data_IF_666864327378
#
_entry.id   IF_666864327378
#
_cell.length_a   1.000
_cell.length_b   1.000
_cell.length_c   1.000
_cell.angle_alpha   90.00
_cell.angle_beta   90.00
_cell.angle_gamma   90.00
#
_symmetry.space_group_name_H-M   'P 1'
#
loop_
_entity.id
_entity.type
_entity.pdbx_description
1 polymer ?
#
# COMPACT_ATOMS: atom_id res chain seq x y z
N UNK A 1 -4.08 10.76 16.06
CA UNK A 1 -2.44 11.36 16.15
C UNK A 1 -1.87 9.89 16.35
N UNK A 2 -1.64 8.72 17.12
CA UNK A 2 -1.11 7.82 16.64
C UNK A 2 -1.35 6.66 15.71
N UNK A 3 -2.59 7.05 14.96
CA UNK A 3 -2.47 6.62 13.67
C UNK A 3 -1.06 6.73 13.23
N UNK A 4 -0.55 6.25 11.95
CA UNK A 4 0.52 6.45 11.35
C UNK A 4 0.30 6.06 9.49
N UNK A 5 0.81 6.92 8.81
CA UNK A 5 1.39 6.64 7.42
C UNK A 5 1.77 6.32 6.92
N UNK A 6 2.09 5.27 5.55
CA UNK A 6 3.19 4.96 5.03
C UNK A 6 3.96 6.50 4.76
N UNK A 7 3.71 7.58 4.52
CA UNK A 7 4.76 8.84 4.43
C UNK A 7 5.42 8.74 5.72
N UNK A 8 5.02 8.74 6.51
CA UNK A 8 5.75 8.49 8.22
C UNK A 8 6.95 7.76 8.34
N UNK A 9 6.51 6.58 7.74
CA UNK A 9 7.35 5.11 7.29
C UNK A 9 8.57 5.87 6.17
N UNK A 10 8.12 6.49 5.00
CA UNK A 10 8.92 6.69 4.22
C UNK A 10 10.18 8.30 4.79
N UNK A 11 9.74 8.32 5.81
CA UNK A 11 10.04 9.42 6.73
C UNK A 11 11.19 9.08 7.61
N UNK A 12 10.82 8.07 8.02
CA UNK A 12 11.55 7.09 8.82
C UNK A 12 12.93 6.42 8.13
N UNK A 13 12.17 6.24 7.00
CA UNK A 13 13.56 5.34 6.19
C UNK A 13 14.33 6.36 5.90
N UNK A 14 14.46 7.78 5.42
CA UNK A 14 14.76 8.85 5.24
C UNK A 14 15.77 9.04 5.89
N UNK A 15 15.32 9.51 7.62
CA UNK A 15 15.80 9.78 8.35
C UNK A 15 16.80 8.84 9.13
N UNK A 16 16.81 7.52 8.88
CA UNK A 16 17.96 6.58 9.28
C UNK A 16 18.78 6.46 7.74
N UNK A 17 18.33 6.15 6.62
CA UNK A 17 19.15 6.67 5.14
C UNK A 17 20.79 7.29 5.93
N UNK A 18 20.00 9.13 6.18
CA UNK A 18 21.06 9.80 6.64
C UNK A 18 21.17 10.05 7.40
N UNK A 19 21.38 9.51 8.73
CA UNK A 19 21.74 8.65 9.76
C UNK A 19 22.81 7.62 9.67
N UNK A 20 22.68 6.65 8.75
CA UNK A 20 23.64 5.89 8.24
C UNK A 20 24.92 6.68 7.60
N UNK A 21 24.25 7.56 6.59
CA UNK A 21 25.19 8.04 5.94
C UNK A 21 26.37 9.22 6.68
N UNK A 22 26.01 10.04 7.72
CA UNK A 22 26.66 10.26 8.90
C UNK A 22 27.50 9.25 9.58
N UNK A 23 27.08 8.42 10.16
CA UNK A 23 27.67 7.84 11.51
C UNK A 23 28.30 6.44 10.81
N UNK A 24 27.80 5.99 9.13
CA UNK A 24 28.63 4.44 9.25
C UNK A 24 27.42 3.39 10.04
N UNK A 25 26.74 3.56 10.75
CA UNK A 25 26.02 2.85 11.06
C UNK A 25 24.75 2.01 10.46
N UNK A 26 24.21 1.10 9.66
CA UNK A 26 23.02 1.31 9.19
C UNK A 26 22.13 0.73 9.68
N UNK A 27 22.73 0.31 10.87
CA UNK A 27 21.09 -0.83 11.86
C UNK A 27 19.68 -0.09 12.35
N UNK A 28 19.74 1.06 12.14
CA UNK A 28 19.11 1.75 12.04
C UNK A 28 18.13 2.07 10.78
N UNK A 29 18.16 1.69 9.50
CA UNK A 29 17.96 1.77 8.01
C UNK A 29 17.28 0.32 8.36
N UNK A 30 17.96 -0.84 8.72
CA UNK A 30 17.48 -2.11 8.52
C UNK A 30 16.38 -2.13 9.40
N UNK A 31 16.52 -1.68 10.83
CA UNK A 31 15.30 -1.72 11.46
C UNK A 31 14.01 -0.86 10.81
N UNK A 32 13.90 0.23 9.79
CA UNK A 32 13.01 0.71 9.68
C UNK A 32 12.36 0.25 8.46
N UNK A 33 12.83 -0.45 7.86
CA UNK A 33 12.96 -1.50 6.61
C UNK A 33 12.18 -3.02 7.01
N UNK A 34 12.73 -3.42 7.71
CA UNK A 34 11.76 -4.29 8.19
C UNK A 34 10.86 -4.10 9.20
N UNK A 35 10.39 -2.74 9.74
CA UNK A 35 9.20 -2.75 10.52
C UNK A 35 8.22 -2.39 8.89
N UNK A 36 8.64 -1.91 8.27
CA UNK A 36 7.99 -1.21 7.21
C UNK A 36 7.11 -2.38 6.43
N UNK A 37 7.62 -3.71 6.16
CA UNK A 37 7.66 -5.15 5.26
C UNK A 37 6.96 -5.83 6.17
N UNK A 38 6.98 -5.62 7.99
CA UNK A 38 6.20 -6.20 8.92
C UNK A 38 4.73 -5.63 8.74
N UNK A 39 4.44 -4.45 9.19
CA UNK A 39 3.42 -3.57 9.42
C UNK A 39 2.60 -3.39 8.24
N UNK A 40 2.83 -2.74 7.26
CA UNK A 40 2.45 -1.57 6.57
C UNK A 40 2.41 -2.47 4.76
N UNK A 41 3.28 -3.00 4.47
CA UNK A 41 2.85 -3.64 3.60
C UNK A 41 2.42 -4.75 4.01
N UNK A 42 1.19 -4.70 3.34
CA UNK A 42 0.17 -6.42 3.75
C UNK A 42 0.74 -7.73 2.84
N UNK A 43 0.63 -8.49 3.91
CA UNK A 43 0.81 -9.84 4.05
C UNK A 43 0.25 -10.44 2.78
N UNK A 44 0.61 -11.86 2.16
CA UNK A 44 -0.14 -12.68 1.91
C UNK A 44 -1.93 -12.94 2.36
N UNK A 45 -1.90 -12.92 3.63
CA UNK A 45 -2.86 -13.35 4.45
C UNK A 45 -3.69 -11.96 4.76
N UNK A 46 -3.58 -10.53 4.37
CA UNK A 46 -3.94 -9.40 4.28
C UNK A 46 -4.83 -9.26 2.82
N UNK A 47 -4.16 -10.19 1.47
CA UNK A 47 -4.60 -9.81 0.05
C UNK A 47 -4.87 -11.08 -0.11
N UNK A 48 -5.46 -12.34 -0.09
CA UNK A 48 -5.22 -12.97 -0.42
C UNK A 48 -5.78 -13.45 -2.00
N UNK A 49 -6.12 -12.57 -2.52
CA UNK A 49 -6.86 -12.95 -4.44
C UNK A 49 -6.84 -11.91 -5.02
N UNK A 50 -5.06 -11.82 -5.05
CA UNK A 50 -4.64 -10.90 -6.27
C UNK A 50 -4.58 -11.65 -7.60
N UNK A 51 -5.42 -11.01 -8.49
CA UNK A 51 -4.98 -11.75 -10.25
C UNK A 51 -5.25 -10.66 -10.92
N UNK A 52 -4.94 -10.98 -11.92
CA UNK A 52 -4.73 -10.26 -13.33
C UNK A 52 -5.88 -10.01 -14.19
N UNK A 53 -6.84 -10.72 -13.82
CA UNK A 53 -7.81 -11.62 -15.28
C UNK A 53 -8.99 -10.46 -14.54
N UNK A 54 -9.35 -9.78 -13.69
CA UNK A 54 -10.48 -8.88 -13.60
C UNK A 54 -10.09 -7.68 -13.88
N UNK A 55 -10.55 -6.66 -14.47
CA UNK A 55 -10.52 -5.41 -14.56
C UNK A 55 -11.42 -4.70 -13.66
N UNK A 56 -11.30 -3.31 -13.54
CA UNK A 56 -12.24 -2.79 -12.50
C UNK A 56 -13.09 -2.10 -12.85
N UNK A 57 -14.24 -2.01 -12.12
CA UNK A 57 -16.24 -1.44 -12.77
C UNK A 57 -15.70 0.32 -11.74
N UNK A 58 -15.88 0.76 -13.10
CA UNK A 58 -16.00 2.32 -13.76
C UNK A 58 -17.17 2.80 -12.04
N UNK A 59 -16.70 3.51 -11.42
CA UNK A 59 -18.05 4.24 -10.13
C UNK A 59 -17.47 6.05 -10.34
N UNK A 60 -18.23 6.76 -10.71
CA UNK A 60 -18.15 8.11 -10.65
C UNK A 60 -17.48 8.72 -9.44
N UNK A 61 -16.69 10.07 -9.30
CA UNK A 61 -16.21 10.19 -8.01
C UNK A 61 -17.24 11.25 -7.64
N UNK A 62 -18.13 11.80 -6.73
CA UNK A 62 -18.74 12.81 -6.19
C UNK A 62 -18.39 14.18 -5.79
N UNK A 63 -18.65 15.63 -6.02
CA UNK A 63 -18.38 16.71 -5.50
C UNK A 63 -18.30 16.53 -4.32
N UNK A 64 -19.64 16.11 -3.36
CA UNK A 64 -19.66 16.21 -2.14
C UNK A 64 -20.22 14.79 -1.29
N UNK A 65 -19.81 14.53 -0.09
CA UNK A 65 -19.42 13.31 0.25
C UNK A 65 -21.15 12.42 0.56
N UNK A 66 -22.53 13.41 0.49
CA UNK A 66 -23.70 12.95 -0.20
C UNK A 66 -24.04 12.27 -1.03
N UNK A 67 -22.71 12.52 -1.71
CA UNK A 67 -23.06 11.71 -3.43
C UNK A 67 -22.69 10.43 -3.40
N UNK A 68 -22.37 10.28 -2.26
CA UNK A 68 -21.87 8.39 -1.58
C UNK A 68 -23.01 8.10 -1.18
N UNK A 69 -23.01 6.36 -1.26
CA UNK A 69 -22.47 5.66 -2.53
C UNK A 69 -22.60 5.80 -3.55
N UNK A 70 -21.30 5.70 -4.68
CA UNK A 70 -20.75 5.93 -5.61
C UNK A 70 -21.39 4.77 -6.43
N UNK A 71 -22.09 4.68 -7.26
CA UNK A 71 -23.07 3.50 -8.75
C UNK A 71 -21.97 3.39 -9.49
N UNK A 72 -21.70 1.91 -9.13
CA UNK A 72 -20.79 1.23 -10.45
C UNK A 72 -21.97 1.35 -11.97
N UNK A 73 -20.94 1.45 -13.16
CA UNK A 73 -21.01 2.04 -14.81
C UNK A 73 -20.12 0.39 -15.25
N UNK A 74 -21.33 -0.61 -15.29
CA UNK A 74 -20.40 -1.49 -16.33
C UNK A 74 -19.93 -1.24 -17.82
N UNK A 75 -20.91 0.18 -17.98
CA UNK A 75 -20.67 0.63 -19.44
C UNK A 75 -19.37 1.39 -19.72
N UNK A 76 -19.27 1.80 -18.77
CA UNK A 76 -18.04 2.70 -18.92
C UNK A 76 -16.72 1.64 -19.51
N UNK A 77 -15.97 1.98 -20.38
CA UNK A 77 -14.83 1.15 -20.86
C UNK A 77 -13.86 0.98 -19.93
N UNK A 78 -13.10 0.22 -19.18
CA UNK A 78 -12.07 0.03 -18.58
C UNK A 78 -10.90 -0.50 -19.43
N UNK A 79 -9.68 0.10 -19.19
CA UNK A 79 -8.48 -0.07 -20.07
C UNK A 79 -8.28 -1.29 -19.83
N UNK A 80 -6.82 -2.02 -19.95
CA UNK A 80 -6.31 -3.18 -19.95
C UNK A 80 -4.92 -2.69 -18.72
N UNK A 81 -4.74 -3.24 -18.06
CA UNK A 81 -3.64 -3.63 -17.67
C UNK A 81 -2.33 -4.31 -17.83
N UNK A 82 -1.37 -3.36 -18.25
CA UNK A 82 -0.02 -3.85 -19.05
C UNK A 82 1.13 -4.46 -18.08
N UNK A 83 1.05 -4.65 -16.89
CA UNK A 83 1.97 -4.55 -15.56
C UNK A 83 1.88 -5.89 -14.70
N UNK A 84 0.36 -6.02 -14.14
CA UNK A 84 0.05 -7.41 -13.38
C UNK A 84 0.93 -8.38 -14.00
N UNK A 85 0.69 -9.06 -14.96
CA UNK A 85 1.44 -10.26 -15.51
C UNK A 85 2.74 -9.87 -15.70
N UNK A 86 3.28 -8.90 -16.33
CA UNK A 86 4.89 -9.02 -15.65
C UNK A 86 5.39 -8.94 -14.44
N UNK A 87 4.50 -8.31 -13.47
CA UNK A 87 5.05 -8.34 -11.88
C UNK A 87 4.65 -9.69 -11.56
N UNK A 88 3.49 -10.17 -11.79
CA UNK A 88 3.68 -11.78 -11.24
C UNK A 88 4.33 -12.81 -11.87
N UNK A 89 5.20 -12.20 -13.13
CA UNK A 89 5.66 -13.18 -13.87
C UNK A 89 7.33 -13.21 -13.29
N UNK A 90 7.71 -11.94 -12.67
CA UNK A 90 8.88 -11.73 -12.21
C UNK A 90 9.00 -12.17 -10.62
N UNK A 91 8.43 -12.02 -9.84
CA UNK A 91 8.57 -12.29 -8.09
C UNK A 91 7.82 -13.43 -8.08
N UNK A 92 6.75 -13.79 -8.91
CA UNK A 92 6.37 -15.24 -8.75
C UNK A 92 5.26 -15.40 -7.59
N UNK A 93 4.39 -14.23 -7.65
CA UNK A 93 3.48 -13.99 -6.27
C UNK A 93 2.60 -12.93 -7.01
N UNK A 94 0.83 -12.73 -6.73
CA UNK A 94 0.38 -11.91 -7.55
C UNK A 94 0.46 -10.52 -6.18
N UNK A 95 0.85 -10.72 -5.08
CA UNK A 95 0.76 -10.04 -3.85
C UNK A 95 1.83 -8.75 -4.26
N UNK A 96 0.83 -7.52 -4.18
CA UNK A 96 1.48 -5.93 -4.14
C UNK A 96 2.20 -6.00 -2.99
N UNK A 97 3.62 -5.48 -3.28
CA UNK A 97 4.86 -5.28 -2.25
C UNK A 97 4.95 -3.82 -2.41
N UNK A 98 3.78 -3.04 -1.43
CA UNK A 98 3.83 -1.48 -1.84
C UNK A 98 2.76 -1.59 -0.23
N UNK A 99 3.57 -0.34 0.18
CA UNK A 99 2.56 0.12 1.92
C UNK A 99 0.97 0.61 1.89
N UNK A 100 0.42 -0.07 2.60
CA UNK A 100 -0.92 0.57 3.13
C UNK A 100 -1.09 1.82 3.42
N UNK A 101 -1.34 2.87 3.29
CA UNK A 101 -1.70 4.24 3.55
C UNK A 101 -2.01 4.43 4.85
N UNK A 102 -2.45 3.89 5.60
CA UNK A 102 -3.16 4.68 6.94
C UNK A 102 -3.09 3.24 7.74
N UNK A 103 -2.60 3.39 9.00
CA UNK A 103 -2.75 2.19 9.98
C UNK A 103 -2.76 2.58 11.73
N UNK A 104 -4.13 2.31 11.97
CA UNK A 104 -4.29 2.57 13.32
C UNK A 104 -3.71 2.08 13.93
N UNK A 105 -2.18 2.19 14.61
CA UNK A 105 -1.01 1.56 15.48
C UNK A 105 -2.19 0.81 16.86
N UNK A 106 -2.34 1.45 17.58
CA UNK A 106 -2.67 1.55 18.88
C UNK A 106 -3.98 0.64 19.19
N UNK A 107 -4.50 0.05 18.34
CA UNK A 107 -5.92 -0.12 17.71
C UNK A 107 -6.77 0.13 18.40
N UNK A 108 -6.83 1.85 18.15
CA UNK A 108 -7.51 2.89 18.88
C UNK A 108 -9.31 2.63 18.31
N UNK A 109 -9.38 2.32 17.11
CA UNK A 109 -10.85 1.88 17.06
C UNK A 109 -11.42 0.96 16.94
N UNK A 110 -10.44 -0.33 17.13
CA UNK A 110 -11.04 -1.55 17.81
C UNK A 110 -11.15 -2.51 16.45
N UNK A 111 -10.90 -2.71 15.25
CA UNK A 111 -11.06 -3.37 13.98
C UNK A 111 -10.02 -5.32 14.11
#
# INVERSE_FOLDING_TARGET
GHETTSEAYSFYIWLEAVYGKLTGNWSGLDTAWTSMEKYLIPTHADQPNNGCSYKATYAPEGELPSKYPGVMDPNVPVGNDPICSELQSAYGTGDIYGMHWLMDVDNWYGF
#
